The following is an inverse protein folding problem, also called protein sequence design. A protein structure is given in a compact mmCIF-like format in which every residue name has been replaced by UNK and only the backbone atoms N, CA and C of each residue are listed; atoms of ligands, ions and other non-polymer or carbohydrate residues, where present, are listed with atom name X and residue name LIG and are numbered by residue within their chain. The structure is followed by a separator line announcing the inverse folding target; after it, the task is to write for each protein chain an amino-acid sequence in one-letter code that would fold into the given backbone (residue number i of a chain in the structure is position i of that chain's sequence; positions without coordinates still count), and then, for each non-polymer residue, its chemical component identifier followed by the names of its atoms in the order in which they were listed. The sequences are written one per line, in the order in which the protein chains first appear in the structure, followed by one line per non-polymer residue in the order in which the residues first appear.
data_IF_540174712817
#
_entry.id   IF_540174712817
#
_cell.length_a   1.000
_cell.length_b   1.000
_cell.length_c   1.000
_cell.angle_alpha   90.00
_cell.angle_beta   90.00
_cell.angle_gamma   90.00
#
_symmetry.space_group_name_H-M   'P 1'
#
loop_
_entity.id
_entity.type
_entity.pdbx_description
1 polymer ?
#
# COMPACT_ATOMS: atom_id res chain seq x y z
N UNK A 1 -57.89 -6.42 9.55
CA UNK A 1 -56.20 -6.39 9.13
C UNK A 1 -55.90 -5.42 9.88
N UNK A 2 -54.42 -5.36 10.12
CA UNK A 2 -53.32 -4.23 10.83
C UNK A 2 -52.62 -4.37 9.89
N UNK A 3 -51.76 -2.99 9.53
CA UNK A 3 -51.19 -2.49 8.53
C UNK A 3 -50.05 -2.98 8.57
N UNK A 4 -49.42 -3.50 8.06
CA UNK A 4 -47.56 -3.45 8.59
C UNK A 4 -46.85 -2.82 7.64
N UNK A 5 -46.49 -1.61 9.08
CA UNK A 5 -45.35 -0.31 8.43
C UNK A 5 -44.22 -1.08 7.91
N UNK A 6 -43.58 -0.79 6.91
CA UNK A 6 -42.34 -1.22 6.80
C UNK A 6 -41.49 -0.38 8.05
N UNK A 7 -40.41 -1.25 7.93
CA UNK A 7 -39.34 -0.60 9.30
C UNK A 7 -38.43 0.55 8.91
N UNK A 8 -38.75 1.75 9.14
CA UNK A 8 -38.06 2.27 9.18
C UNK A 8 -36.41 2.28 9.40
N UNK A 9 -35.43 2.83 8.67
CA UNK A 9 -34.15 2.48 8.83
C UNK A 9 -33.61 2.52 10.21
N UNK A 10 -34.20 3.59 10.89
CA UNK A 10 -34.03 4.17 12.75
C UNK A 10 -34.44 3.02 13.01
N UNK A 11 -35.69 2.40 12.78
CA UNK A 11 -36.53 1.14 13.50
C UNK A 11 -35.30 0.26 13.28
N UNK A 12 -34.44 -0.20 12.26
CA UNK A 12 -33.25 -1.65 12.13
C UNK A 12 -32.19 -1.04 13.07
N UNK A 13 -32.08 0.11 13.18
CA UNK A 13 -31.01 0.42 13.70
C UNK A 13 -30.73 0.40 15.14
N UNK A 14 -32.01 1.01 15.82
CA UNK A 14 -32.48 0.71 16.83
C UNK A 14 -32.92 -0.42 17.71
N UNK A 15 -33.13 -1.30 16.80
CA UNK A 15 -32.90 -2.84 17.32
C UNK A 15 -31.98 -3.74 17.11
N UNK A 16 -31.05 -3.18 16.50
CA UNK A 16 -29.42 -3.74 16.23
C UNK A 16 -28.88 -2.91 17.63
N UNK A 17 -29.03 -2.03 18.10
CA UNK A 17 -28.39 -1.96 18.84
C UNK A 17 -29.10 -1.89 20.71
N UNK A 18 -29.89 -2.75 20.34
CA UNK A 18 -30.59 -3.12 21.59
C UNK A 18 -30.49 -5.07 21.69
N UNK A 19 -29.38 -5.55 20.50
CA UNK A 19 -29.21 -6.94 20.66
C UNK A 19 -27.12 -7.29 20.80
N UNK A 20 -27.17 -6.32 22.45
CA UNK A 20 -25.98 -6.81 23.26
C UNK A 20 -26.04 -8.20 22.93
N UNK A 21 -24.57 -8.64 22.75
CA UNK A 21 -24.58 -10.26 22.75
C UNK A 21 -24.19 -10.50 24.52
N UNK A 22 -25.39 -11.60 24.75
CA UNK A 22 -24.87 -12.57 26.11
C UNK A 22 -23.52 -12.69 26.72
N UNK A 23 -23.49 -11.84 27.71
CA UNK A 23 -22.00 -12.84 28.44
C UNK A 23 -21.03 -13.72 28.28
N UNK A 24 -22.93 -15.02 28.05
CA UNK A 24 -21.75 -16.45 27.78
C UNK A 24 -21.60 -16.75 26.22
N UNK A 25 -22.23 -15.64 25.27
CA UNK A 25 -21.34 -15.72 23.48
C UNK A 25 -20.81 -14.91 23.40
N UNK A 26 -20.13 -14.04 24.49
CA UNK A 26 -19.14 -13.47 24.81
C UNK A 26 -17.76 -14.56 25.34
N UNK A 27 -18.27 -15.29 26.17
CA UNK A 27 -17.61 -15.94 26.77
C UNK A 27 -16.89 -17.30 26.22
N UNK A 28 -17.71 -17.81 25.50
CA UNK A 28 -17.83 -19.20 24.48
C UNK A 28 -16.64 -18.69 23.25
N UNK A 29 -16.66 -17.53 22.87
CA UNK A 29 -16.00 -16.45 21.95
C UNK A 29 -14.25 -16.32 22.77
N UNK A 30 -14.53 -15.93 23.79
CA UNK A 30 -13.03 -15.63 24.20
C UNK A 30 -12.25 -17.06 24.66
N UNK A 31 -13.01 -18.53 25.11
CA UNK A 31 -12.73 -19.48 25.23
C UNK A 31 -12.23 -19.86 23.95
N UNK A 32 -13.42 -20.05 22.75
CA UNK A 32 -12.85 -20.49 21.26
C UNK A 32 -11.28 -19.98 21.00
N UNK A 33 -11.01 -18.67 21.24
CA UNK A 33 -9.82 -17.63 20.97
C UNK A 33 -8.81 -18.58 22.14
N UNK A 34 -8.87 -19.09 23.40
CA UNK A 34 -8.02 -19.07 23.82
C UNK A 34 -7.32 -20.74 23.55
N UNK A 35 -8.70 -21.64 23.12
CA UNK A 35 -8.43 -22.74 22.37
C UNK A 35 -7.21 -22.75 21.32
N UNK A 36 -7.42 -21.83 20.51
CA UNK A 36 -6.69 -21.51 19.36
C UNK A 36 -5.27 -21.05 19.27
N UNK A 37 -5.00 -20.12 20.37
CA UNK A 37 -4.05 -19.71 20.43
C UNK A 37 -2.74 -20.99 20.85
N UNK A 38 -1.13 -20.81 19.67
CA UNK A 38 -0.63 -21.40 19.98
C UNK A 38 0.11 -21.72 21.13
N UNK A 39 0.36 -22.54 22.00
CA UNK A 39 1.12 -22.58 23.08
C UNK A 39 2.40 -21.75 23.39
N UNK A 40 2.90 -21.01 24.57
CA UNK A 40 3.79 -20.10 24.75
C UNK A 40 5.19 -20.72 24.91
N UNK A 41 5.86 -20.82 23.97
CA UNK A 41 7.45 -21.41 23.86
C UNK A 41 7.86 -22.09 22.35
N UNK A 42 6.77 -22.00 21.50
CA UNK A 42 6.86 -23.26 20.09
C UNK A 42 8.04 -22.44 19.53
N UNK A 43 9.71 -22.51 19.60
CA UNK A 43 10.25 -21.89 19.09
C UNK A 43 10.60 -22.22 17.65
N UNK A 44 10.12 -22.18 16.60
CA UNK A 44 10.39 -23.06 15.46
C UNK A 44 11.67 -22.78 14.98
N UNK A 45 12.59 -23.89 15.26
CA UNK A 45 13.74 -23.66 14.79
C UNK A 45 13.95 -23.70 13.55
N UNK A 46 14.08 -22.63 12.70
CA UNK A 46 14.34 -22.74 11.47
C UNK A 46 15.25 -23.35 10.46
N UNK A 47 14.73 -24.74 9.66
CA UNK A 47 15.50 -25.37 9.03
C UNK A 47 15.40 -24.88 7.80
N UNK A 48 16.24 -23.57 7.68
CA UNK A 48 16.78 -23.34 6.30
C UNK A 48 17.57 -24.47 6.05
N UNK A 49 17.78 -25.34 5.18
CA UNK A 49 18.55 -26.03 4.62
C UNK A 49 19.40 -24.87 3.72
N UNK A 50 20.65 -25.34 3.97
CA UNK A 50 21.46 -23.92 2.33
C UNK A 50 21.51 -25.16 1.59
N UNK A 51 21.31 -24.51 0.24
CA UNK A 51 21.17 -25.30 -1.03
C UNK A 51 22.93 -24.50 -1.17
N UNK A 52 23.93 -25.13 -0.61
CA UNK A 52 25.27 -24.91 -1.40
C UNK A 52 25.58 -25.17 -2.96
N UNK A 53 26.06 -23.87 -3.59
CA UNK A 53 26.20 -23.97 -5.15
C UNK A 53 27.01 -25.20 -5.83
N UNK A 54 26.05 -25.45 -7.17
CA UNK A 54 26.78 -26.34 -8.07
C UNK A 54 26.95 -25.84 -9.42
N UNK A 55 28.60 -25.12 -9.15
CA UNK A 55 29.01 -24.44 -10.44
C UNK A 55 29.10 -25.25 -11.63
N UNK A 56 28.32 -25.48 -12.53
CA UNK A 56 28.70 -25.96 -13.96
C UNK A 56 28.43 -24.95 -15.01
N UNK A 57 28.91 -24.32 -15.67
CA UNK A 57 28.99 -23.34 -17.10
C UNK A 57 28.99 -24.16 -18.17
N UNK A 58 27.86 -24.19 -19.26
CA UNK A 58 28.48 -24.39 -20.30
C UNK A 58 27.58 -22.95 -21.32
N UNK A 59 27.97 -21.62 -21.28
CA UNK A 59 28.06 -20.61 -22.14
C UNK A 59 26.63 -20.57 -23.66
N UNK A 60 26.71 -19.09 -23.35
CA UNK A 60 26.28 -18.00 -24.89
C UNK A 60 24.83 -18.70 -25.56
N UNK A 61 24.21 -17.15 -25.39
CA UNK A 61 23.73 -16.57 -26.67
C UNK A 61 22.78 -15.43 -25.81
N UNK A 62 22.57 -14.13 -25.93
CA UNK A 62 21.15 -13.53 -25.93
C UNK A 62 21.13 -12.71 -25.01
N UNK A 63 22.18 -12.16 -24.49
CA UNK A 63 22.26 -10.38 -23.78
C UNK A 63 22.05 -9.47 -24.82
N UNK A 64 21.01 -8.60 -24.68
CA UNK A 64 20.45 -7.50 -25.32
C UNK A 64 19.41 -7.53 -26.43
N UNK A 65 18.28 -6.79 -25.63
CA UNK A 65 17.72 -5.46 -26.23
C UNK A 65 17.21 -4.95 -24.54
N UNK A 66 17.79 -4.07 -24.09
CA UNK A 66 17.48 -2.41 -23.19
C UNK A 66 18.46 -2.04 -23.80
N UNK A 67 17.53 -0.30 -23.54
CA UNK A 67 18.32 0.84 -24.31
C UNK A 67 19.00 1.00 -25.65
N UNK A 68 18.70 2.64 -25.65
CA UNK A 68 19.38 3.18 -26.65
C UNK A 68 19.13 3.28 -28.27
N UNK A 69 18.25 3.24 -28.53
CA UNK A 69 18.38 4.04 -30.08
C UNK A 69 18.33 5.75 -29.97
N UNK A 70 19.92 5.81 -29.67
CA UNK A 70 20.65 7.28 -30.00
C UNK A 70 21.00 7.33 -31.31
N UNK A 71 21.10 8.17 -32.22
CA UNK A 71 21.57 8.04 -33.41
C UNK A 71 23.23 7.98 -32.95
N UNK A 72 24.12 7.43 -33.78
CA UNK A 72 25.78 7.14 -34.25
C UNK A 72 25.37 8.04 -35.37
N UNK A 73 26.78 8.95 -35.36
CA UNK A 73 27.33 9.04 -36.20
C UNK A 73 29.23 9.80 -36.12
N UNK A 74 29.60 7.86 -36.32
CA UNK A 74 30.51 8.55 -37.28
C UNK A 74 32.30 9.30 -36.92
N UNK A 75 33.50 8.35 -37.26
CA UNK A 75 34.58 9.47 -37.37
C UNK A 75 35.46 10.34 -36.68
N UNK A 76 36.54 9.66 -36.18
CA UNK A 76 37.64 10.75 -36.04
C UNK A 76 39.08 9.74 -35.01
N UNK A 77 39.69 9.15 -35.90
CA UNK A 77 40.77 8.48 -35.22
C UNK A 77 41.74 9.18 -34.99
N UNK A 78 42.40 9.66 -34.18
CA UNK A 78 43.91 8.75 -33.92
C UNK A 78 44.75 9.00 -32.78
N UNK A 79 45.65 8.20 -32.79
CA UNK A 79 47.13 8.25 -31.76
C UNK A 79 47.24 8.29 -30.67
N UNK A 80 47.36 7.55 -29.91
CA UNK A 80 48.93 7.50 -29.12
C UNK A 80 49.36 8.75 -28.46
N UNK A 81 49.51 9.24 -27.61
CA UNK A 81 51.07 9.34 -26.86
C UNK A 81 51.21 9.54 -25.25
N UNK A 82 51.55 8.20 -24.53
CA UNK A 82 52.23 8.35 -23.48
C UNK A 82 53.38 9.62 -23.05
N UNK A 83 53.08 9.93 -22.27
CA UNK A 83 54.30 10.83 -21.61
C UNK A 83 54.22 11.15 -20.03
N UNK A 84 54.80 10.29 -19.37
CA UNK A 84 55.59 10.16 -18.18
C UNK A 84 56.27 11.66 -17.55
N UNK A 85 55.74 12.16 -16.66
CA UNK A 85 56.96 13.08 -15.97
C UNK A 85 56.61 13.48 -14.45
N UNK A 86 56.87 13.19 -13.69
CA UNK A 86 56.91 13.55 -12.51
C UNK A 86 58.47 13.39 -11.65
N UNK A 87 59.32 14.40 -10.79
CA UNK A 87 59.01 15.12 -9.66
C UNK A 87 59.73 16.21 -9.14
N UNK A 88 58.74 17.31 -8.53
CA UNK A 88 60.12 17.49 -7.17
C UNK A 88 58.86 18.25 -6.20
N UNK A 89 59.53 17.90 -5.20
CA UNK A 89 59.47 18.65 -3.70
C UNK A 89 58.85 20.02 -3.47
N UNK A 90 57.66 19.54 -2.72
CA UNK A 90 57.94 20.42 -1.23
C UNK A 90 57.77 19.90 -0.03
N UNK A 91 58.84 19.88 0.63
CA UNK A 91 58.81 19.63 2.00
C UNK A 91 58.14 20.40 3.33
N UNK A 92 57.36 19.61 4.30
CA UNK A 92 56.76 20.25 5.46
C UNK A 92 57.42 21.10 6.24
N UNK A 93 56.94 21.86 6.80
CA UNK A 93 56.99 21.17 8.59
C UNK A 93 55.23 21.70 9.14
N UNK A 94 54.90 20.57 9.92
CA UNK A 94 54.30 20.13 11.12
C UNK A 94 53.56 21.17 11.91
N UNK A 95 52.87 20.99 12.29
CA UNK A 95 52.53 21.43 14.07
C UNK A 95 50.97 20.37 14.12
N UNK A 96 51.40 19.57 14.93
CA UNK A 96 50.72 18.99 16.36
C UNK A 96 49.48 19.58 16.55
N UNK A 97 48.37 18.77 16.82
CA UNK A 97 47.59 18.94 17.88
C UNK A 97 46.21 17.49 17.71
N UNK A 98 47.08 16.82 18.45
CA UNK A 98 46.27 15.45 19.07
C UNK A 98 46.19 16.02 20.26
N UNK A 99 44.44 15.57 20.47
CA UNK A 99 43.29 15.52 21.53
C UNK A 99 42.47 14.58 21.52
N UNK A 100 42.72 13.12 21.94
CA UNK A 100 42.25 12.27 22.75
C UNK A 100 41.49 12.81 23.79
N UNK A 101 40.51 12.94 23.50
CA UNK A 101 39.37 13.12 24.86
C UNK A 101 38.73 12.02 24.81
N UNK A 102 38.48 10.68 25.34
CA UNK A 102 37.83 9.40 26.09
C UNK A 102 37.43 10.02 27.29
N UNK A 103 36.58 9.20 28.40
CA UNK A 103 35.47 9.06 27.87
C UNK A 103 34.40 10.10 29.17
N UNK A 104 33.30 10.23 28.90
CA UNK A 104 32.82 11.14 29.93
C UNK A 104 31.28 9.78 29.94
N UNK A 105 31.20 9.21 30.61
CA UNK A 105 29.84 8.48 31.38
C UNK A 105 29.60 9.70 32.16
N UNK A 106 28.29 10.35 31.85
CA UNK A 106 27.16 10.90 32.69
C UNK A 106 25.70 9.86 31.95
N UNK A 107 25.63 9.12 33.44
CA UNK A 107 23.93 9.02 33.94
C UNK A 107 23.72 9.95 34.59
N UNK A 108 22.51 11.09 34.38
CA UNK A 108 21.72 11.44 35.17
C UNK A 108 20.53 11.08 35.31
N UNK A 109 19.88 10.33 35.89
CA UNK A 109 18.98 10.01 36.74
C UNK A 109 17.20 10.42 36.00
N UNK A 110 16.68 9.05 35.73
CA UNK A 110 15.44 8.43 35.23
C UNK A 110 14.71 9.53 36.29
N UNK A 111 14.20 11.03 35.96
CA UNK A 111 13.77 11.75 36.12
C UNK A 111 12.00 11.39 36.37
N UNK A 112 11.22 10.42 36.79
CA UNK A 112 10.18 10.46 36.51
C UNK A 112 9.08 11.45 36.00
N UNK A 113 8.74 11.71 35.06
CA UNK A 113 8.14 12.69 34.24
C UNK A 113 6.33 12.41 34.58
N UNK A 114 6.21 13.34 35.52
CA UNK A 114 4.90 13.44 35.98
C UNK A 114 4.06 13.85 34.74
N UNK A 115 3.05 13.14 34.31
CA UNK A 115 2.45 12.99 33.08
C UNK A 115 1.29 14.02 33.91
N UNK A 116 1.13 15.47 32.86
CA UNK A 116 0.23 16.21 32.95
C UNK A 116 -1.25 15.46 32.91
N UNK A 117 -1.78 15.22 33.90
CA UNK A 117 -3.25 15.06 33.69
C UNK A 117 -4.04 16.35 33.78
N UNK A 118 -4.54 16.00 32.74
CA UNK A 118 -5.59 17.06 32.08
C UNK A 118 -7.40 16.94 32.52
N UNK A 119 -7.75 17.33 33.42
CA UNK A 119 -9.21 17.16 34.06
C UNK A 119 -9.82 17.33 33.16
N UNK A 120 -10.89 16.38 32.22
CA UNK A 120 -12.12 16.16 31.37
C UNK A 120 -12.73 16.72 31.54
N UNK A 121 -13.03 17.47 32.93
CA UNK A 121 -14.23 18.48 33.19
C UNK A 121 -13.69 19.76 32.45
N UNK A 122 -12.11 20.26 32.26
CA UNK A 122 -12.22 21.21 31.93
C UNK A 122 -12.14 21.58 30.33
N UNK A 123 -12.66 21.07 30.15
CA UNK A 123 -12.91 21.10 28.38
C UNK A 123 -14.43 21.67 27.93
N UNK A 124 -14.27 23.06 26.99
CA UNK A 124 -15.24 23.67 26.77
C UNK A 124 -16.13 23.09 26.08
N UNK A 125 -17.49 23.36 26.74
CA UNK A 125 -18.96 22.94 26.33
C UNK A 125 -19.13 22.84 24.44
N UNK A 126 -18.97 22.22 24.19
CA UNK A 126 -19.06 22.43 22.69
C UNK A 126 -20.81 22.84 22.46
N UNK A 127 -20.88 24.33 22.40
CA UNK A 127 -22.34 25.27 21.86
C UNK A 127 -22.80 24.38 20.91
N UNK A 128 -23.76 23.23 20.57
CA UNK A 128 -24.68 22.79 19.52
C UNK A 128 -24.48 23.60 18.21
N UNK A 129 -24.31 23.14 17.20
CA UNK A 129 -24.17 23.95 15.70
C UNK A 129 -26.04 24.03 15.79
N UNK A 130 -26.01 25.16 14.94
CA UNK A 130 -27.44 25.74 14.65
C UNK A 130 -27.67 24.63 13.10
N UNK A 131 -29.17 24.29 13.38
CA UNK A 131 -30.17 23.66 12.49
C UNK A 131 -29.16 23.22 10.76
N UNK A 132 -29.31 22.78 10.64
CA UNK A 132 -29.12 21.84 9.10
C UNK A 132 -29.94 22.37 8.18
N UNK A 133 -29.47 23.51 7.14
CA UNK A 133 -30.25 23.83 6.05
C UNK A 133 -30.36 22.75 4.91
N UNK A 134 -31.30 21.86 4.78
CA UNK A 134 -31.41 21.16 3.79
C UNK A 134 -31.27 22.23 2.39
N UNK A 135 -30.38 21.85 1.55
CA UNK A 135 -29.64 21.97 0.41
C UNK A 135 -30.78 21.41 -0.16
N UNK A 136 -31.42 21.82 -1.38
CA UNK A 136 -32.30 21.59 -2.33
C UNK A 136 -30.97 20.82 -3.45
N UNK A 137 -31.33 19.65 -4.09
CA UNK A 137 -30.11 18.87 -4.85
C UNK A 137 -30.39 19.59 -6.51
N UNK A 138 -29.61 20.80 -6.52
CA UNK A 138 -29.73 21.70 -7.82
C UNK A 138 -27.91 22.12 -7.34
N UNK A 139 -27.43 21.29 -8.62
CA UNK A 139 -26.29 21.61 -9.06
C UNK A 139 -24.97 22.47 -7.94
N UNK A 140 -24.23 21.24 -7.30
CA UNK A 140 -22.85 22.11 -7.43
C UNK A 140 -22.16 22.02 -8.93
N UNK A 141 -22.57 22.62 -9.43
CA UNK A 141 -21.58 23.66 -10.46
C UNK A 141 -20.04 23.20 -9.82
N UNK A 142 -19.19 21.95 -10.39
CA UNK A 142 -17.85 21.85 -9.72
C UNK A 142 -17.06 23.56 -10.46
N UNK A 143 -16.35 23.92 -9.59
CA UNK A 143 -15.89 25.54 -9.84
C UNK A 143 -14.87 24.72 -10.97
N UNK A 144 -14.52 25.50 -12.35
CA UNK A 144 -13.34 25.55 -13.02
C UNK A 144 -12.21 25.43 -12.44
N UNK A 145 -11.69 24.10 -11.55
CA UNK A 145 -10.21 24.35 -11.16
C UNK A 145 -9.92 23.97 -9.85
N UNK A 146 -10.92 23.29 -9.34
CA UNK A 146 -10.57 22.55 -8.07
C UNK A 146 -10.24 21.15 -8.75
N UNK A 147 -8.89 21.49 -8.74
CA UNK A 147 -8.28 19.75 -8.82
C UNK A 147 -8.90 18.76 -7.66
N UNK A 148 -9.07 17.75 -8.37
CA UNK A 148 -9.82 16.46 -7.29
C UNK A 148 -8.50 15.64 -6.69
N UNK A 149 -8.37 15.59 -5.15
CA UNK A 149 -7.09 14.84 -4.59
C UNK A 149 -6.82 13.32 -5.06
N UNK A 150 -5.54 13.29 -4.53
CA UNK A 150 -5.37 11.72 -5.01
C UNK A 150 -6.19 10.77 -4.30
N UNK A 151 -6.66 10.56 -3.24
CA UNK A 151 -8.00 9.75 -2.17
C UNK A 151 -8.95 10.16 -2.61
N UNK A 152 -9.61 11.17 -2.98
CA UNK A 152 -11.03 11.46 -3.73
C UNK A 152 -10.87 11.18 -5.33
N UNK A 153 -10.10 10.65 -5.91
CA UNK A 153 -10.24 10.00 -7.23
C UNK A 153 -10.25 8.46 -7.01
N UNK A 154 -9.40 8.11 -5.84
CA UNK A 154 -9.23 7.22 -6.04
C UNK A 154 -10.94 6.46 -5.31
N UNK A 155 -11.61 6.85 -4.67
CA UNK A 155 -12.34 6.63 -3.79
C UNK A 155 -13.77 6.90 -5.17
N UNK A 156 -13.38 7.25 -5.94
CA UNK A 156 -14.68 7.35 -6.76
C UNK A 156 -14.24 6.01 -7.45
N UNK A 157 -12.56 5.78 -7.91
CA UNK A 157 -13.00 4.42 -8.69
C UNK A 157 -12.91 3.27 -8.22
N UNK A 158 -13.11 3.33 -6.65
CA UNK A 158 -13.53 2.10 -6.19
C UNK A 158 -15.12 2.02 -6.01
N UNK A 159 -15.86 3.12 -6.10
CA UNK A 159 -17.29 3.15 -5.86
C UNK A 159 -17.72 2.47 -7.03
N UNK A 160 -17.21 2.92 -8.71
CA UNK A 160 -17.22 2.26 -9.92
C UNK A 160 -17.27 0.75 -10.06
N UNK A 161 -16.42 0.39 -9.27
CA UNK A 161 -15.92 -1.42 -9.17
C UNK A 161 -16.94 -2.22 -9.89
N UNK A 162 -18.34 -1.78 -9.41
CA UNK A 162 -19.36 -2.79 -9.00
C UNK A 162 -20.60 -2.63 -9.90
N UNK A 163 -20.38 -1.10 -10.19
CA UNK A 163 -21.54 -0.51 -11.86
C UNK A 163 -21.00 -0.09 -12.64
N UNK A 164 -19.70 0.20 -12.68
CA UNK A 164 -19.34 0.48 -14.18
C UNK A 164 -17.33 -0.15 -13.77
N UNK A 165 -17.19 -1.24 -14.31
CA UNK A 165 -15.79 -1.44 -13.81
C UNK A 165 -15.07 -0.80 -14.85
N UNK A 166 -15.38 -0.19 -16.29
CA UNK A 166 -14.67 0.57 -17.17
C UNK A 166 -14.50 2.23 -16.86
N UNK A 167 -15.26 2.49 -16.16
CA UNK A 167 -14.90 3.57 -15.71
C UNK A 167 -14.27 4.00 -14.15
N UNK A 168 -14.17 2.89 -13.46
CA UNK A 168 -13.31 2.28 -12.34
C UNK A 168 -11.92 2.32 -13.48
N UNK A 169 -11.65 1.89 -14.17
CA UNK A 169 -10.42 1.32 -14.88
C UNK A 169 -9.57 2.96 -15.26
N UNK A 170 -10.59 3.77 -16.04
CA UNK A 170 -10.67 4.67 -16.35
C UNK A 170 -9.66 5.97 -15.67
N UNK A 171 -10.48 5.57 -14.07
CA UNK A 171 -10.20 6.69 -12.69
C UNK A 171 -8.65 6.14 -12.50
N UNK A 172 -8.89 4.93 -12.06
CA UNK A 172 -7.14 4.28 -12.29
C UNK A 172 -6.33 4.57 -13.11
N UNK A 173 -6.31 4.85 -14.29
CA UNK A 173 -5.78 5.08 -15.53
C UNK A 173 -5.54 6.46 -15.45
N UNK A 174 -6.35 7.45 -14.68
CA UNK A 174 -6.66 8.80 -14.45
C UNK A 174 -5.25 9.05 -13.45
N UNK A 175 -5.19 8.20 -12.45
CA UNK A 175 -4.27 8.68 -11.19
C UNK A 175 -3.20 8.18 -11.37
N UNK A 176 -2.83 7.13 -12.33
CA UNK A 176 -1.59 7.26 -12.45
C UNK A 176 -1.02 8.15 -13.45
N UNK A 177 -1.70 9.13 -14.04
CA UNK A 177 -0.94 10.08 -15.16
C UNK A 177 -0.88 11.24 -14.32
N UNK A 178 -2.33 11.66 -12.94
CA UNK A 178 -1.90 12.67 -12.27
C UNK A 178 -1.09 12.38 -10.72
N UNK A 179 -0.97 11.08 -10.59
CA UNK A 179 -0.48 10.76 -9.41
C UNK A 179 0.75 9.66 -9.89
N UNK A 180 1.87 9.91 -10.79
CA UNK A 180 2.50 8.84 -10.70
C UNK A 180 3.56 8.39 -10.00
N UNK A 181 3.89 9.06 -8.62
CA UNK A 181 4.16 8.93 -7.61
C UNK A 181 3.85 8.89 -6.07
N UNK A 182 2.29 8.98 -6.54
CA UNK A 182 1.41 8.88 -5.21
C UNK A 182 1.78 7.81 -4.22
N UNK A 183 0.88 8.23 -3.07
CA UNK A 183 1.28 7.33 -2.06
C UNK A 183 0.03 6.41 -2.12
N UNK A 184 -0.81 6.03 -2.93
CA UNK A 184 -2.13 5.68 -2.77
C UNK A 184 -1.65 4.74 -4.70
N UNK A 185 -0.82 4.29 -4.84
CA UNK A 185 -0.12 3.67 -6.22
C UNK A 185 -0.44 2.12 -5.51
N UNK A 186 -0.39 1.98 -4.62
CA UNK A 186 -0.66 0.26 -4.76
C UNK A 186 -2.75 0.13 -4.59
N UNK A 187 -3.25 0.66 -3.72
CA UNK A 187 -4.70 0.93 -4.05
C UNK A 187 -5.26 0.98 -5.52
N UNK A 188 -4.63 1.82 -6.23
CA UNK A 188 -4.64 2.31 -7.92
C UNK A 188 -4.73 0.82 -8.41
N UNK A 189 -3.32 0.09 -8.10
CA UNK A 189 -3.18 -1.34 -8.93
C UNK A 189 -4.49 -1.89 -8.65
N UNK A 190 -4.71 -2.48 -7.35
CA UNK A 190 -5.96 -3.30 -6.76
C UNK A 190 -6.80 -3.27 -7.75
N UNK A 191 -7.66 -1.68 -7.88
CA UNK A 191 -8.98 -1.00 -8.38
C UNK A 191 -8.91 -1.71 -9.86
N UNK A 192 -7.37 -1.25 -10.87
CA UNK A 192 -7.29 -1.61 -11.97
C UNK A 192 -7.41 -3.48 -12.11
N UNK A 193 -6.75 -4.10 -11.45
CA UNK A 193 -6.86 -5.94 -11.27
C UNK A 193 -8.78 -6.07 -11.25
N UNK A 194 -8.62 -5.32 -10.59
CA UNK A 194 -10.43 -5.90 -9.72
C UNK A 194 -11.33 -5.42 -11.22
N UNK A 195 -11.47 -4.16 -11.51
CA UNK A 195 -12.03 -3.61 -13.22
C UNK A 195 -11.54 -4.56 -14.13
N UNK A 196 -10.55 -5.09 -14.22
CA UNK A 196 -10.03 -5.52 -15.31
C UNK A 196 -10.85 -7.23 -15.16
N UNK A 197 -11.05 -7.91 -14.04
CA UNK A 197 -11.84 -8.87 -13.82
C UNK A 197 -12.76 -8.62 -14.04
N UNK A 198 -13.78 -8.27 -13.34
CA UNK A 198 -15.30 -7.96 -13.73
C UNK A 198 -15.74 -7.22 -15.68
N UNK A 199 -14.89 -6.58 -15.92
CA UNK A 199 -14.82 -6.60 -17.07
C UNK A 199 -14.36 -7.61 -18.19
N UNK A 200 -13.78 -8.80 -17.46
CA UNK A 200 -13.63 -10.34 -18.17
C UNK A 200 -12.16 -10.36 -18.89
N UNK A 201 -11.58 -9.08 -19.10
CA UNK A 201 -9.78 -8.99 -19.52
C UNK A 201 -9.09 -10.25 -18.81
N UNK A 202 -9.16 -10.70 -18.37
CA UNK A 202 -8.23 -11.49 -18.00
C UNK A 202 -7.08 -11.82 -18.14
N UNK A 203 -6.91 -11.84 -19.08
CA UNK A 203 -5.10 -11.92 -19.27
C UNK A 203 -4.13 -10.35 -18.81
N UNK A 204 -4.99 -9.37 -19.68
CA UNK A 204 -4.18 -8.22 -18.63
C UNK A 204 -4.34 -7.96 -16.84
N UNK A 205 -5.09 -8.77 -16.10
CA UNK A 205 -5.43 -8.42 -15.14
C UNK A 205 -4.35 -9.12 -14.50
N UNK A 206 -4.22 -10.40 -14.80
CA UNK A 206 -3.25 -11.26 -14.42
C UNK A 206 -1.42 -10.75 -14.70
N UNK A 207 -1.85 -10.24 -15.90
CA UNK A 207 -0.42 -9.61 -15.97
C UNK A 207 0.00 -8.46 -15.33
N UNK A 208 -0.96 -7.51 -14.83
CA UNK A 208 -1.06 -6.57 -14.03
C UNK A 208 -0.73 -7.31 -12.83
N UNK A 209 -1.75 -8.02 -12.30
CA UNK A 209 -1.56 -8.88 -10.92
C UNK A 209 0.23 -9.65 -10.71
N UNK A 210 0.90 -9.97 -11.72
CA UNK A 210 2.00 -10.50 -11.16
C UNK A 210 3.18 -9.20 -11.28
N UNK A 211 2.59 -8.10 -11.77
CA UNK A 211 3.44 -6.60 -12.00
C UNK A 211 3.20 -6.43 -9.87
N UNK A 212 2.28 -6.79 -10.04
CA UNK A 212 2.27 -6.02 -8.34
C UNK A 212 2.49 -6.84 -7.23
N UNK A 213 2.67 -8.28 -7.35
CA UNK A 213 3.33 -8.93 -6.79
C UNK A 213 4.52 -8.76 -6.44
N UNK A 214 5.30 -8.37 -7.69
CA UNK A 214 6.62 -8.21 -8.07
C UNK A 214 7.15 -6.92 -7.51
N UNK A 215 6.33 -6.07 -7.22
CA UNK A 215 6.47 -4.59 -7.18
C UNK A 215 6.26 -4.33 -5.95
N UNK A 216 5.14 -4.90 -5.17
CA UNK A 216 4.49 -4.55 -3.54
C UNK A 216 4.83 -6.29 -2.90
N UNK A 217 5.51 -7.06 -2.75
CA UNK A 217 5.33 -8.53 -2.08
C UNK A 217 4.93 -8.73 -0.79
N UNK A 218 5.06 -7.45 -0.09
CA UNK A 218 4.53 -7.21 1.10
C UNK A 218 3.35 -6.95 1.37
N UNK A 219 2.87 -6.29 0.52
CA UNK A 219 1.37 -5.89 0.50
C UNK A 219 0.16 -6.29 1.06
N UNK A 220 -0.67 -5.75 1.66
CA UNK A 220 -1.63 -6.02 2.61
C UNK A 220 -3.00 -6.37 1.71
N UNK A 221 -2.73 -5.80 0.50
CA UNK A 221 -3.75 -5.72 -0.93
C UNK A 221 -3.39 -7.57 -1.38
N UNK A 222 -2.78 -8.68 -0.54
CA UNK A 222 -1.99 -9.63 -1.83
C UNK A 222 -3.43 -10.29 -1.77
N UNK A 223 -4.03 -10.76 -0.70
CA UNK A 223 -5.24 -11.85 -0.55
C UNK A 223 -6.42 -11.26 -1.45
N UNK A 224 -6.96 -9.91 -1.06
CA UNK A 224 -7.44 -9.48 -2.44
C UNK A 224 -7.66 -9.48 -3.78
N UNK A 225 -6.08 -9.75 -4.18
CA UNK A 225 -5.93 -9.31 -5.89
C UNK A 225 -6.16 -11.11 -6.44
N UNK A 226 -5.56 -11.89 -5.08
CA UNK A 226 -5.78 -13.10 -5.07
C UNK A 226 -6.90 -13.38 -5.18
N UNK A 227 -7.79 -13.31 -4.57
CA UNK A 227 -9.14 -13.67 -4.32
C UNK A 227 -9.87 -13.00 -5.51
N UNK A 228 -9.87 -11.73 -6.43
CA UNK A 228 -10.12 -11.06 -7.44
C UNK A 228 -10.09 -12.09 -8.54
N UNK A 229 -9.06 -12.89 -8.56
CA UNK A 229 -8.42 -13.56 -9.79
C UNK A 229 -9.13 -14.91 -9.60
N UNK A 230 -9.18 -15.25 -8.30
CA UNK A 230 -10.22 -16.68 -8.28
C UNK A 230 -11.52 -16.79 -8.61
N UNK A 231 -12.12 -15.35 -8.15
CA UNK A 231 -13.91 -15.13 -8.57
C UNK A 231 -14.03 -15.52 -10.17
N UNK A 232 -13.21 -14.89 -10.89
CA UNK A 232 -13.28 -15.07 -12.11
C UNK A 232 -13.18 -16.53 -12.49
N UNK A 233 -12.07 -17.30 -12.63
CA UNK A 233 -11.89 -18.89 -12.72
C UNK A 233 -12.93 -19.66 -12.21
N UNK A 234 -13.51 -19.30 -10.95
CA UNK A 234 -15.00 -19.73 -11.03
C UNK A 234 -16.30 -19.47 -11.63
N UNK A 235 -16.46 -18.25 -12.41
CA UNK A 235 -17.22 -17.74 -13.03
C UNK A 235 -17.22 -18.80 -14.44
N UNK A 236 -15.83 -18.80 -15.23
CA UNK A 236 -15.62 -19.57 -16.02
C UNK A 236 -16.27 -21.42 -16.12
N UNK A 237 -15.54 -21.60 -15.03
CA UNK A 237 -15.91 -23.10 -14.83
C UNK A 237 -17.68 -23.15 -14.70
N UNK A 238 -18.21 -22.60 -14.42
CA UNK A 238 -19.58 -22.38 -13.89
C UNK A 238 -20.66 -23.14 -15.66
N UNK A 239 -19.97 -21.72 -16.50
CA UNK A 239 -20.54 -21.57 -17.93
C UNK A 239 -20.26 -22.69 -18.86
N UNK A 240 -18.59 -22.89 -18.73
CA UNK A 240 -18.28 -24.04 -19.75
C UNK A 240 -19.14 -25.66 -19.33
N UNK A 241 -20.23 -26.10 -18.82
CA UNK A 241 -20.67 -27.15 -18.69
C UNK A 241 -21.71 -27.54 -19.78
N UNK A 242 -21.31 -28.31 -21.04
CA UNK A 242 -22.93 -28.63 -21.71
C UNK A 242 -24.11 -29.77 -21.28
#
# INVERSE_FOLDING_TARGET
MKERVPPTVDGLVSAALRDEPSLSTLSRVADDVVAHLPPPGASTRSLIRPRMAAIVAVSAVGLGVFAMTQMFDEKGTSLVTSSKSEPLVHEEPATTSALEVEPSVREPVSEATKIPTTDIHALPDSKRPPEVRKGSPDSVKASPGEEMSEGALLQRAHAAISSDPAQALAFAAEHARRFPNGVLVEEREVIAIEALVRLERMAEARGRAERFFSTFAGSAYRQRVDDALDAAARTHASEGTP
#
